data_IF_521730780568
#
_entry.id   IF_521730780568
#
_cell.length_a   1.000
_cell.length_b   1.000
_cell.length_c   1.000
_cell.angle_alpha   90.00
_cell.angle_beta   90.00
_cell.angle_gamma   90.00
#
_symmetry.space_group_name_H-M   'P 1'
#
loop_
_entity.id
_entity.type
_entity.pdbx_description
1 polymer ?
#
# COMPACT_ATOMS: atom_id res chain seq x y z
N UNK A 1 -3.31 -28.34 -17.82
CA UNK A 1 -2.37 -26.87 -17.40
C UNK A 1 -1.30 -27.80 -16.35
N UNK A 2 -0.61 -28.01 -16.42
CA UNK A 2 0.58 -28.60 -15.69
C UNK A 2 0.78 -27.37 -14.57
N UNK A 3 0.80 -27.34 -13.03
CA UNK A 3 1.13 -26.40 -12.03
C UNK A 3 2.39 -27.00 -12.20
N UNK A 4 3.07 -25.70 -11.33
CA UNK A 4 4.62 -26.22 -10.70
C UNK A 4 4.14 -26.76 -9.34
N UNK A 5 5.03 -27.67 -9.14
CA UNK A 5 4.74 -28.61 -8.07
C UNK A 5 5.76 -28.99 -6.93
N UNK A 6 5.52 -28.21 -5.58
CA UNK A 6 6.63 -28.37 -4.49
C UNK A 6 7.62 -29.24 -4.84
N UNK A 7 8.81 -28.89 -4.17
CA UNK A 7 10.18 -29.59 -4.45
C UNK A 7 10.78 -29.98 -5.56
N UNK A 8 9.99 -29.11 -6.63
CA UNK A 8 10.81 -29.03 -7.94
C UNK A 8 11.88 -27.53 -8.18
N UNK A 9 13.23 -27.99 -8.80
CA UNK A 9 13.91 -26.60 -9.13
C UNK A 9 12.94 -25.03 -9.51
N UNK A 10 11.81 -25.13 -10.05
CA UNK A 10 11.23 -24.48 -10.77
C UNK A 10 10.11 -24.01 -9.56
N UNK A 11 9.49 -24.78 -8.94
CA UNK A 11 9.53 -24.00 -7.45
C UNK A 11 9.91 -23.20 -6.40
N UNK A 12 11.44 -24.10 -6.04
CA UNK A 12 12.27 -22.66 -5.40
C UNK A 12 12.51 -21.81 -5.92
N UNK A 13 12.59 -21.47 -7.63
CA UNK A 13 12.79 -20.34 -7.86
C UNK A 13 11.98 -19.55 -8.11
N UNK A 14 10.29 -19.81 -8.08
CA UNK A 14 9.22 -18.92 -8.61
C UNK A 14 9.08 -18.29 -6.73
N UNK A 15 9.05 -19.26 -5.78
CA UNK A 15 9.32 -18.60 -4.83
C UNK A 15 10.00 -17.41 -4.47
N UNK A 16 11.42 -17.39 -4.62
CA UNK A 16 12.21 -16.56 -5.13
C UNK A 16 11.65 -15.04 -5.19
N UNK A 17 11.59 -15.36 -6.72
CA UNK A 17 10.96 -14.80 -7.36
C UNK A 17 9.71 -14.06 -7.35
N UNK A 18 8.72 -14.13 -6.76
CA UNK A 18 7.65 -13.52 -5.85
C UNK A 18 8.07 -13.01 -4.88
N UNK A 19 8.77 -13.36 -3.57
CA UNK A 19 9.36 -12.55 -2.42
C UNK A 19 9.79 -11.23 -3.03
N UNK A 20 11.12 -11.70 -4.41
CA UNK A 20 11.30 -10.17 -4.84
C UNK A 20 10.33 -9.42 -5.77
N UNK A 21 9.43 -10.05 -5.79
CA UNK A 21 8.00 -9.19 -6.94
C UNK A 21 7.65 -8.57 -5.48
N UNK A 22 7.45 -9.15 -4.61
CA UNK A 22 6.85 -8.42 -3.46
C UNK A 22 7.40 -6.95 -3.32
N UNK A 23 9.20 -7.41 -2.81
CA UNK A 23 9.79 -6.24 -2.46
C UNK A 23 10.15 -5.05 -2.84
N UNK A 24 10.19 -5.28 -4.68
CA UNK A 24 10.99 -4.14 -5.27
C UNK A 24 9.99 -2.85 -5.46
N UNK A 25 8.68 -3.35 -5.49
CA UNK A 25 7.88 -2.37 -6.23
C UNK A 25 7.72 -1.87 -4.62
N UNK A 26 7.41 -1.95 -3.30
CA UNK A 26 7.00 -1.91 -2.28
C UNK A 26 8.40 -0.71 -1.47
N UNK A 27 9.38 -0.78 -1.72
CA UNK A 27 10.67 -0.59 -1.30
C UNK A 27 11.02 0.68 -2.30
N UNK A 28 10.69 0.48 -3.67
CA UNK A 28 10.93 1.48 -4.88
C UNK A 28 9.58 2.90 -4.16
N UNK A 29 8.16 2.52 -3.90
CA UNK A 29 7.36 3.17 -3.90
C UNK A 29 7.81 4.24 -2.34
N UNK A 30 7.95 3.93 -1.67
CA UNK A 30 8.65 4.37 -0.07
C UNK A 30 9.69 5.38 0.53
N UNK A 31 10.74 5.15 -0.80
CA UNK A 31 12.25 5.74 -0.28
C UNK A 31 12.21 7.01 -0.15
N UNK A 32 11.16 7.87 -0.83
CA UNK A 32 11.41 9.27 -0.07
C UNK A 32 10.48 9.47 0.71
N UNK A 33 9.46 8.78 1.71
CA UNK A 33 8.87 9.03 2.45
C UNK A 33 9.69 9.53 4.03
N UNK A 34 10.66 9.02 4.39
CA UNK A 34 11.94 9.74 5.02
C UNK A 34 12.19 10.88 5.09
N UNK A 35 12.75 11.04 3.52
CA UNK A 35 13.51 12.25 3.09
C UNK A 35 12.39 13.69 2.68
N UNK A 36 10.97 13.27 3.10
CA UNK A 36 10.17 14.55 2.72
C UNK A 36 10.77 15.93 3.38
N UNK A 37 10.81 15.77 4.60
CA UNK A 37 11.85 16.92 5.39
C UNK A 37 13.36 17.90 4.33
N UNK A 38 13.67 16.85 4.41
CA UNK A 38 15.38 17.20 3.51
C UNK A 38 14.63 17.59 1.93
N UNK A 39 13.61 17.52 1.58
CA UNK A 39 12.97 17.67 0.34
C UNK A 39 12.56 19.21 0.37
N UNK A 40 11.57 19.81 1.49
CA UNK A 40 11.18 20.58 1.97
C UNK A 40 12.25 21.69 2.19
N UNK A 41 13.21 21.53 2.60
CA UNK A 41 15.05 22.20 2.93
C UNK A 41 15.07 22.60 1.31
N UNK A 42 15.62 21.55 1.22
CA UNK A 42 16.88 21.52 -0.39
C UNK A 42 15.52 22.61 -1.90
N UNK A 43 15.00 22.24 -1.89
CA UNK A 43 13.93 22.88 -2.74
C UNK A 43 13.21 24.21 -2.71
N UNK A 44 13.12 24.40 -1.38
CA UNK A 44 12.28 25.57 -0.52
C UNK A 44 11.38 25.61 -1.13
N UNK A 45 10.46 24.20 -0.45
CA UNK A 45 9.30 24.26 -0.76
C UNK A 45 7.99 23.74 0.02
N UNK A 46 6.89 23.64 0.18
CA UNK A 46 6.04 23.32 1.81
C UNK A 46 5.91 21.67 1.64
N UNK A 47 5.83 21.63 3.16
CA UNK A 47 5.47 19.94 3.39
C UNK A 47 4.42 19.27 2.33
N UNK A 48 2.98 20.23 2.26
CA UNK A 48 2.22 19.26 0.92
C UNK A 48 3.11 18.99 -0.26
N UNK A 49 3.53 20.02 -0.75
CA UNK A 49 4.00 20.25 -1.83
C UNK A 49 5.43 18.70 -1.63
N UNK A 50 6.58 18.79 -1.01
CA UNK A 50 7.45 18.05 -0.40
C UNK A 50 6.75 16.08 -0.67
N UNK A 51 5.30 16.24 -0.26
CA UNK A 51 4.53 14.63 0.26
C UNK A 51 4.16 14.82 -1.34
N UNK A 52 3.81 15.25 -2.07
CA UNK A 52 3.69 15.38 -3.90
C UNK A 52 4.94 13.85 -3.79
N UNK A 53 5.87 13.89 -3.95
CA UNK A 53 6.87 12.93 -3.91
C UNK A 53 6.48 11.51 -3.98
N UNK A 54 5.66 11.57 -2.65
CA UNK A 54 5.03 9.96 -2.57
C UNK A 54 3.36 9.91 -3.22
N UNK A 55 2.95 10.77 -3.30
CA UNK A 55 1.19 11.11 -3.77
C UNK A 55 0.98 10.80 -5.09
N UNK A 56 1.97 11.61 -5.85
CA UNK A 56 1.94 10.80 -7.60
C UNK A 56 1.85 9.57 -7.24
N UNK A 57 3.25 9.15 -6.91
CA UNK A 57 3.58 8.28 -7.12
C UNK A 57 2.55 6.95 -7.04
N UNK A 58 1.81 7.24 -5.65
CA UNK A 58 0.59 6.27 -5.51
C UNK A 58 -0.75 6.58 -5.96
N UNK A 59 -1.04 7.98 -6.38
CA UNK A 59 -2.11 8.59 -7.49
C UNK A 59 -2.17 7.37 -8.96
N UNK A 60 -0.91 7.65 -9.69
CA UNK A 60 -0.87 7.21 -11.10
C UNK A 60 -0.45 5.75 -11.15
N UNK A 61 0.02 4.94 -9.66
CA UNK A 61 -0.06 3.30 -9.50
C UNK A 61 -1.49 2.96 -9.33
N UNK A 62 -2.55 3.65 -8.51
CA UNK A 62 -3.81 3.52 -8.51
C UNK A 62 -4.58 3.06 -9.50
N UNK A 63 -4.09 3.82 -10.39
CA UNK A 63 -5.17 4.59 -11.84
C UNK A 63 -4.82 3.38 -12.96
N UNK A 64 -3.12 3.21 -12.95
CA UNK A 64 -2.34 2.29 -14.09
C UNK A 64 -3.00 0.92 -13.38
N UNK A 65 -2.86 0.09 -12.09
CA UNK A 65 -3.58 -0.91 -11.94
C UNK A 65 -5.06 -1.34 -12.23
N UNK A 66 -5.73 -0.58 -12.74
CA UNK A 66 -6.71 -0.87 -13.38
C UNK A 66 -6.18 -1.51 -14.40
N UNK A 67 -5.35 -1.02 -15.29
CA UNK A 67 -5.33 -1.72 -17.03
C UNK A 67 -4.10 -2.56 -16.82
N UNK A 68 -3.68 -2.24 -15.93
CA UNK A 68 -2.30 -3.37 -15.95
C UNK A 68 -2.09 -4.91 -15.81
N UNK A 69 -3.41 -5.27 -15.25
CA UNK A 69 -4.15 -6.23 -15.36
C UNK A 69 -4.41 -7.15 -16.61
N UNK A 70 -4.81 -6.00 -17.37
CA UNK A 70 -5.49 -6.59 -18.54
C UNK A 70 -4.99 -6.88 -19.66
N UNK A 71 -3.87 -5.78 -19.82
CA UNK A 71 -2.60 -5.51 -20.65
C UNK A 71 -1.73 -6.46 -20.45
N UNK A 72 -1.38 -7.26 -19.11
CA UNK A 72 -0.46 -8.49 -18.68
C UNK A 72 -1.44 -9.96 -19.45
N UNK A 73 -2.25 -9.97 -19.85
CA UNK A 73 -3.24 -11.03 -20.31
C UNK A 73 -2.90 -11.19 -21.65
N UNK A 74 -2.49 -10.14 -22.68
CA UNK A 74 -1.83 -9.50 -24.05
C UNK A 74 -0.67 -10.00 -23.79
N UNK A 75 -0.14 -9.16 -23.32
CA UNK A 75 1.55 -8.79 -23.53
C UNK A 75 2.50 -10.25 -23.05
N UNK A 76 1.64 -10.73 -22.00
CA UNK A 76 2.38 -11.76 -20.88
C UNK A 76 2.98 -11.48 -19.47
N UNK A 77 1.91 -11.73 -18.60
CA UNK A 77 2.58 -11.57 -17.04
C UNK A 77 3.79 -11.65 -17.07
N UNK A 78 4.93 -12.53 -17.04
CA UNK A 78 6.29 -12.51 -17.01
C UNK A 78 6.70 -10.86 -17.70
N UNK A 79 6.30 -10.77 -18.70
CA UNK A 79 7.03 -9.71 -19.72
C UNK A 79 6.55 -8.26 -19.04
N UNK A 80 4.97 -8.12 -18.66
CA UNK A 80 5.04 -6.93 -17.95
C UNK A 80 5.32 -6.76 -16.60
N UNK A 81 5.47 -7.73 -15.64
CA UNK A 81 5.60 -7.68 -14.26
C UNK A 81 7.38 -7.15 -14.34
N UNK A 82 8.26 -7.86 -15.51
CA UNK A 82 9.93 -7.89 -16.03
C UNK A 82 9.97 -5.91 -16.15
N UNK A 83 9.44 -5.71 -17.11
CA UNK A 83 9.26 -4.57 -17.41
C UNK A 83 8.59 -3.17 -16.31
N UNK A 84 7.79 -3.85 -15.64
CA UNK A 84 7.55 -3.03 -14.60
C UNK A 84 8.82 -2.50 -13.82
N UNK A 85 9.33 -3.92 -13.46
CA UNK A 85 10.18 -3.51 -12.18
C UNK A 85 11.38 -3.04 -12.52
N UNK A 86 12.43 -3.34 -13.94
CA UNK A 86 13.67 -3.18 -14.47
C UNK A 86 13.03 -1.42 -14.49
N UNK A 87 12.08 -0.33 -15.26
CA UNK A 87 11.87 0.52 -15.40
C UNK A 87 11.26 1.37 -13.73
N UNK A 88 11.02 0.62 -13.25
CA UNK A 88 10.91 1.60 -12.02
C UNK A 88 11.96 1.43 -10.99
N UNK A 89 12.72 0.76 -10.97
CA UNK A 89 14.12 0.88 -11.12
C UNK A 89 15.36 1.87 -11.45
N UNK A 90 15.04 1.96 -12.63
CA UNK A 90 15.53 3.02 -13.86
C UNK A 90 15.24 4.25 -12.98
N UNK A 91 13.92 4.73 -13.09
CA UNK A 91 13.07 5.62 -12.55
C UNK A 91 13.44 5.90 -11.66
N UNK A 92 13.81 5.41 -10.51
CA UNK A 92 14.05 5.93 -9.14
C UNK A 92 16.03 5.88 -9.13
N UNK A 93 16.60 5.75 -9.93
CA UNK A 93 18.17 6.03 -10.05
C UNK A 93 17.67 7.51 -10.85
N UNK A 94 16.87 7.71 -11.83
CA UNK A 94 17.19 9.08 -12.32
C UNK A 94 16.58 9.54 -11.70
N UNK A 95 15.75 9.48 -10.73
CA UNK A 95 15.26 10.80 -9.54
C UNK A 95 15.87 11.36 -8.92
N UNK A 96 17.03 10.77 -8.80
CA UNK A 96 18.53 11.16 -8.00
C UNK A 96 18.93 12.39 -8.74
N UNK A 97 18.93 12.43 -9.97
CA UNK A 97 19.80 13.62 -10.65
C UNK A 97 18.87 14.63 -10.92
N UNK A 98 17.72 14.59 -10.02
CA UNK A 98 16.96 15.66 -10.67
C UNK A 98 17.47 17.28 -10.12
N UNK A 99 17.40 17.95 -10.73
CA UNK A 99 17.81 19.44 -10.51
C UNK A 99 17.25 20.14 -9.84
N UNK A 100 15.75 19.94 -10.14
CA UNK A 100 14.53 20.81 -9.29
C UNK A 100 13.97 19.64 -8.71
N UNK A 101 12.83 20.12 -8.15
CA UNK A 101 11.66 18.95 -7.26
C UNK A 101 10.91 18.98 -8.44
N UNK A 102 10.24 19.64 -9.59
CA UNK A 102 9.40 19.09 -10.74
C UNK A 102 9.91 17.93 -11.35
N UNK A 103 11.40 18.18 -11.73
CA UNK A 103 11.93 17.03 -12.07
C UNK A 103 12.21 15.74 -11.44
N UNK A 104 11.85 15.74 -10.04
CA UNK A 104 11.89 14.90 -9.32
C UNK A 104 10.53 14.21 -9.30
N UNK A 105 10.20 15.04 -8.89
CA UNK A 105 8.35 15.07 -9.44
C UNK A 105 7.98 13.64 -10.78
N UNK A 106 8.21 14.12 -12.13
CA UNK A 106 8.11 13.77 -12.88
C UNK A 106 8.45 12.45 -12.94
N UNK A 107 9.73 11.88 -12.42
CA UNK A 107 9.97 10.64 -12.65
C UNK A 107 9.01 9.55 -11.32
N UNK A 108 9.16 10.42 -10.49
CA UNK A 108 7.93 9.67 -9.23
C UNK A 108 6.36 9.29 -10.25
N UNK A 109 6.13 10.24 -10.97
CA UNK A 109 4.63 10.38 -11.23
C UNK A 109 5.13 8.87 -12.44
N UNK A 110 5.98 9.03 -13.34
CA UNK A 110 6.26 7.68 -13.96
C UNK A 110 6.63 6.57 -13.27
N UNK A 111 7.43 6.19 -12.13
CA UNK A 111 7.61 5.29 -11.30
C UNK A 111 6.03 4.52 -11.14
N UNK A 112 5.59 5.53 -10.52
CA UNK A 112 3.68 4.95 -10.24
C UNK A 112 3.02 4.53 -11.34
N UNK A 113 3.26 4.86 -12.50
CA UNK A 113 2.71 4.31 -13.40
C UNK A 113 3.54 2.80 -13.95
N UNK A 114 4.59 2.85 -13.90
CA UNK A 114 5.38 1.55 -14.21
C UNK A 114 5.41 0.46 -12.81
N UNK A 115 5.22 1.14 -11.36
CA UNK A 115 5.33 0.15 -10.11
C UNK A 115 4.01 -0.52 -10.32
N UNK A 116 3.06 -0.34 -11.21
CA UNK A 116 1.52 -0.95 -10.93
C UNK A 116 1.68 -2.05 -11.42
N UNK A 117 2.37 -2.76 -12.81
CA UNK A 117 2.53 -3.86 -13.18
C UNK A 117 2.74 -5.18 -12.64
N UNK A 118 2.94 -4.81 -11.20
CA UNK A 118 3.77 -6.05 -10.72
C UNK A 118 2.21 -6.18 -9.31
N UNK A 119 2.01 -5.53 -8.88
CA UNK A 119 1.38 -5.36 -7.76
C UNK A 119 -0.09 -6.18 -8.51
N UNK A 120 -0.71 -5.98 -9.54
CA UNK A 120 -2.23 -6.48 -10.40
C UNK A 120 -1.61 -7.46 -11.14
N UNK A 121 -0.99 -7.83 -11.27
CA UNK A 121 -0.22 -9.31 -11.59
C UNK A 121 0.13 -10.36 -11.16
N UNK A 122 0.87 -10.40 -9.76
CA UNK A 122 1.32 -11.21 -9.22
C UNK A 122 0.31 -12.11 -8.21
N UNK A 123 -0.93 -11.89 -8.16
CA UNK A 123 -1.28 -12.16 -7.53
C UNK A 123 -2.45 -13.45 -8.36
N UNK A 124 -2.76 -12.71 -9.36
CA UNK A 124 -3.27 -13.17 -10.45
C UNK A 124 -2.30 -14.45 -11.40
N UNK A 125 -0.80 -14.39 -11.07
CA UNK A 125 -0.21 -14.72 -11.45
C UNK A 125 -0.02 -16.21 -10.85
N UNK A 126 0.23 -16.27 -9.28
CA UNK A 126 0.36 -17.22 -8.55
C UNK A 126 -0.95 -18.14 -8.66
N UNK A 127 -2.34 -17.60 -8.55
CA UNK A 127 -3.25 -18.26 -8.70
C UNK A 127 -3.30 -19.05 -9.91
N UNK A 128 -3.09 -18.60 -11.50
CA UNK A 128 -2.57 -19.55 -12.57
C UNK A 128 -1.37 -20.74 -12.71
N UNK A 129 -0.79 -20.36 -11.79
CA UNK A 129 0.44 -20.91 -12.08
C UNK A 129 0.92 -22.18 -11.25
N UNK A 130 0.27 -21.88 -9.79
CA UNK A 130 0.53 -23.12 -8.78
C UNK A 130 -0.46 -23.99 -8.94
N UNK A 131 -0.81 -25.46 -7.67
CA UNK A 131 -1.69 -25.75 -7.37
C UNK A 131 -2.33 -25.46 -6.44
N UNK A 132 -3.80 -25.18 -6.81
CA UNK A 132 -4.63 -24.71 -5.59
C UNK A 132 -4.37 -25.23 -3.86
N UNK A 133 -4.01 -26.00 -3.69
CA UNK A 133 -3.10 -26.77 -2.26
C UNK A 133 -2.16 -25.35 -1.70
N UNK A 134 -1.12 -24.71 -2.72
CA UNK A 134 -0.34 -24.30 -2.28
C UNK A 134 -0.33 -23.11 -2.80
N UNK A 135 -1.37 -22.72 -3.45
CA UNK A 135 -1.98 -20.99 -3.50
C UNK A 135 -1.04 -20.01 -2.35
N UNK A 136 -1.74 -20.61 -1.07
CA UNK A 136 -1.85 -19.65 0.11
C UNK A 136 -0.09 -19.82 0.57
N UNK A 137 0.52 -20.70 0.49
CA UNK A 137 2.05 -20.00 1.22
C UNK A 137 2.80 -19.89 0.29
N UNK A 138 2.64 -20.19 -1.25
CA UNK A 138 2.85 -19.02 -2.39
C UNK A 138 2.77 -17.38 -1.93
N UNK A 139 1.55 -17.11 -2.08
CA UNK A 139 1.07 -15.64 -1.82
C UNK A 139 1.71 -15.19 -0.30
N UNK A 140 2.38 -15.93 0.49
CA UNK A 140 2.62 -15.45 1.90
C UNK A 140 4.10 -15.12 1.64
N UNK A 141 4.47 -15.74 0.35
CA UNK A 141 5.89 -15.13 0.11
C UNK A 141 6.07 -13.77 -0.47
N UNK A 142 4.98 -13.70 -1.47
CA UNK A 142 4.48 -12.51 -2.10
C UNK A 142 4.51 -11.63 -0.96
N UNK A 143 3.62 -11.38 -0.23
CA UNK A 143 3.06 -10.34 0.97
C UNK A 143 3.72 -10.30 1.84
N UNK A 144 4.69 -11.44 2.57
CA UNK A 144 6.23 -11.26 3.05
C UNK A 144 7.55 -10.44 2.26
N UNK A 145 7.51 -10.51 1.19
CA UNK A 145 8.18 -9.66 0.26
C UNK A 145 7.56 -8.11 0.17
N UNK A 146 6.50 -7.76 -0.15
CA UNK A 146 5.57 -6.57 0.18
C UNK A 146 5.89 -5.68 1.38
N UNK A 147 5.63 -6.46 2.55
CA UNK A 147 6.00 -6.06 3.91
C UNK A 147 7.30 -5.26 4.23
N UNK A 148 8.17 -6.31 4.08
CA UNK A 148 9.85 -6.18 4.09
C UNK A 148 9.97 -4.93 3.36
N UNK A 149 9.33 -5.14 2.10
CA UNK A 149 10.06 -3.75 1.00
C UNK A 149 9.69 -2.43 1.34
N UNK A 150 8.24 -2.63 1.97
CA UNK A 150 7.85 -1.38 2.40
C UNK A 150 8.06 -0.62 3.51
N UNK A 151 8.77 -1.63 4.64
CA UNK A 151 9.62 -1.42 5.68
C UNK A 151 11.24 -1.25 5.17
N UNK A 152 12.00 -1.74 4.83
CA UNK A 152 13.31 -1.56 4.65
C UNK A 152 13.69 -0.16 3.63
N UNK A 153 13.27 -0.31 2.81
CA UNK A 153 12.75 1.13 1.72
C UNK A 153 13.37 2.24 2.60
N UNK A 154 12.62 2.49 3.68
CA UNK A 154 12.23 3.32 4.48
C UNK A 154 13.25 3.74 5.77
N UNK A 155 13.66 2.60 6.22
CA UNK A 155 15.12 2.19 7.21
C UNK A 155 16.46 2.29 5.79
N UNK A 156 16.53 1.95 5.01
CA UNK A 156 17.93 2.01 3.86
C UNK A 156 17.33 3.18 3.40
N UNK A 157 16.90 4.34 3.41
CA UNK A 157 17.13 4.99 2.79
C UNK A 157 17.30 5.95 4.21
N UNK A 158 16.34 6.12 4.93
CA UNK A 158 16.93 7.25 6.77
C UNK A 158 18.32 6.30 6.58
N UNK A 159 18.91 5.35 6.85
CA UNK A 159 19.92 5.30 7.20
C UNK A 159 21.42 6.06 6.58
N UNK A 160 21.14 5.28 4.76
CA UNK A 160 22.21 6.45 3.85
C UNK A 160 21.88 7.30 4.04
N UNK A 161 20.95 8.33 3.74
CA UNK A 161 20.89 9.71 4.10
C UNK A 161 21.67 10.41 5.05
N UNK A 162 21.56 10.09 6.66
CA UNK A 162 22.32 10.48 7.68
C UNK A 162 24.11 10.26 6.96
N UNK A 163 24.62 9.25 6.74
CA UNK A 163 26.03 8.81 6.66
C UNK A 163 26.35 9.60 4.66
N UNK A 164 25.82 9.84 4.16
CA UNK A 164 25.71 10.59 2.92
C UNK A 164 24.38 11.69 2.62
N UNK A 165 23.89 11.04 1.36
CA UNK A 165 22.54 12.25 1.32
C UNK A 165 21.59 11.21 0.63
N UNK A 166 20.48 12.01 0.42
CA UNK A 166 19.14 11.39 -0.03
C UNK A 166 19.28 10.91 -1.33
N UNK A 167 20.22 11.62 -2.14
CA UNK A 167 20.28 11.09 -3.60
C UNK A 167 21.22 9.82 -3.74
N UNK A 168 22.12 9.77 -2.83
CA UNK A 168 23.32 8.58 -2.72
C UNK A 168 22.34 7.37 -2.39
N UNK A 169 21.43 7.50 -1.34
CA UNK A 169 20.51 6.92 -0.64
C UNK A 169 19.30 6.32 -1.76
N UNK A 170 18.54 7.41 -1.91
CA UNK A 170 17.53 6.72 -3.15
C UNK A 170 18.25 5.92 -4.86
N UNK A 171 19.14 5.97 -5.10
CA UNK A 171 20.57 5.60 -6.20
C UNK A 171 21.04 3.97 -5.37
N UNK A 172 20.81 4.26 -4.57
CA UNK A 172 21.30 2.36 -4.09
C UNK A 172 20.67 1.45 -3.92
N UNK A 173 19.32 2.34 -3.61
CA UNK A 173 18.02 1.34 -3.53
C UNK A 173 17.68 1.36 -5.01
N UNK A 174 18.09 1.85 -5.73
CA UNK A 174 17.33 1.57 -7.42
C UNK A 174 18.59 0.93 -7.97
N UNK A 175 19.87 1.16 -7.75
CA UNK A 175 20.64 -0.12 -8.09
C UNK A 175 20.48 -1.28 -7.63
N UNK A 176 20.25 -1.40 -6.12
CA UNK A 176 20.06 -2.34 -5.60
C UNK A 176 18.52 -3.14 -6.41
N UNK A 177 17.09 -2.53 -6.67
CA UNK A 177 16.02 -2.99 -6.91
C UNK A 177 16.26 -3.55 -8.27
N UNK A 178 17.32 -2.70 -9.12
CA UNK A 178 17.52 -3.29 -10.64
C UNK A 178 18.17 -5.03 -10.49
N UNK A 179 19.46 -4.64 -9.58
CA UNK A 179 19.79 -5.86 -9.58
C UNK A 179 18.78 -6.85 -9.50
N UNK A 180 18.00 -7.04 -8.39
CA UNK A 180 17.26 -7.74 -8.06
C UNK A 180 16.14 -7.86 -9.12
N UNK A 181 15.65 -6.93 -9.88
CA UNK A 181 14.64 -6.92 -11.05
C UNK A 181 15.01 -8.15 -12.14
N UNK A 182 16.78 -7.89 -12.38
CA UNK A 182 17.41 -8.94 -13.00
C UNK A 182 17.23 -10.52 -12.88
N UNK A 183 17.63 -10.44 -11.22
CA UNK A 183 17.29 -12.41 -10.78
C UNK A 183 15.92 -12.34 -10.70
N UNK A 184 14.81 -11.41 -10.63
CA UNK A 184 13.61 -11.96 -11.02
C UNK A 184 13.40 -12.33 -12.25
N UNK A 185 13.73 -11.58 -13.59
CA UNK A 185 13.43 -11.63 -15.15
C UNK A 185 14.12 -13.39 -14.75
N UNK A 186 15.22 -13.69 -14.15
CA UNK A 186 15.79 -15.30 -14.92
C UNK A 186 15.04 -16.25 -13.67
N UNK A 187 14.74 -16.06 -13.29
CA UNK A 187 14.19 -16.89 -11.66
C UNK A 187 12.71 -17.10 -11.92
N UNK A 188 11.84 -15.77 -12.17
CA UNK A 188 10.16 -16.18 -12.66
C UNK A 188 10.22 -17.36 -13.56
N UNK A 189 9.47 -18.36 -13.87
CA UNK A 189 8.93 -19.49 -14.83
C UNK A 189 7.95 -18.52 -15.71
N UNK A 190 8.24 -18.78 -16.90
CA UNK A 190 7.75 -18.45 -18.24
C UNK A 190 6.39 -19.34 -18.18
N UNK A 191 5.25 -18.64 -18.05
CA UNK A 191 3.33 -19.54 -18.58
C UNK A 191 3.43 -19.18 -19.54
N UNK A 192 2.86 -20.48 -20.15
CA UNK A 192 2.04 -19.94 -21.25
C UNK A 192 0.75 -18.75 -21.29
N UNK A 193 0.70 -17.86 -22.23
CA UNK A 193 -0.05 -17.22 -22.05
C UNK A 193 -1.20 -17.68 -22.45
N UNK A 194 -2.38 -17.49 -22.24
CA UNK A 194 -3.80 -18.04 -22.72
C UNK A 194 -3.68 -17.42 -24.03
N UNK A 195 -4.39 -18.42 -25.18
CA UNK A 195 -4.84 -17.55 -26.01
C UNK A 195 -5.68 -16.67 -25.73
N UNK A 196 -6.15 -15.54 -26.45
CA UNK A 196 -6.66 -14.35 -25.62
C UNK A 196 -7.93 -14.50 -25.99
N UNK A 197 -9.00 -14.58 -24.94
CA UNK A 197 -10.49 -14.07 -25.59
C UNK A 197 -10.12 -12.27 -25.93
N UNK A 198 -11.11 -11.79 -27.18
CA UNK A 198 -11.21 -10.53 -27.56
C UNK A 198 -11.05 -9.68 -26.41
N UNK A 199 -10.55 -8.52 -25.89
CA UNK A 199 -10.80 -8.19 -24.99
C UNK A 199 -12.39 -7.43 -25.39
N UNK A 200 -13.04 -6.94 -24.53
CA UNK A 200 -13.99 -6.07 -24.01
C UNK A 200 -14.03 -5.35 -23.65
N UNK A 201 -13.24 -3.91 -23.56
CA UNK A 201 -13.80 -2.90 -23.03
C UNK A 201 -14.86 -2.39 -22.52
N UNK A 202 -16.03 -2.61 -22.71
CA UNK A 202 -17.43 -2.65 -22.68
C UNK A 202 -18.25 -3.84 -21.41
N UNK A 203 -17.18 -4.87 -21.43
CA UNK A 203 -17.32 -5.52 -20.18
C UNK A 203 -16.38 -5.42 -19.15
N UNK A 204 -15.30 -4.50 -19.43
CA UNK A 204 -14.50 -4.41 -18.12
C UNK A 204 -15.19 -3.29 -17.09
N UNK A 205 -15.29 -2.12 -18.07
CA UNK A 205 -16.20 -0.89 -17.84
C UNK A 205 -17.60 -1.27 -17.31
N UNK A 206 -18.63 -2.14 -17.75
CA UNK A 206 -19.37 -2.78 -17.06
C UNK A 206 -19.41 -3.63 -15.93
N UNK A 207 -18.08 -4.15 -15.22
CA UNK A 207 -18.03 -4.73 -14.30
C UNK A 207 -17.47 -3.70 -13.40
N UNK A 208 -16.39 -2.52 -13.70
CA UNK A 208 -16.53 -1.81 -12.84
C UNK A 208 -17.08 -0.87 -12.13
N UNK A 209 -18.18 -0.29 -13.38
CA UNK A 209 -19.52 0.18 -12.71
C UNK A 209 -20.45 -0.60 -11.99
N UNK A 210 -20.95 -1.61 -11.82
CA UNK A 210 -21.60 -2.99 -11.61
C UNK A 210 -20.73 -2.26 -10.08
N UNK A 211 -19.46 -2.66 -9.67
CA UNK A 211 -19.19 -2.71 -8.34
C UNK A 211 -19.41 -1.29 -7.64
N UNK A 212 -18.74 -0.66 -7.98
CA UNK A 212 -19.06 1.15 -8.03
C UNK A 212 -20.09 1.71 -7.14
N UNK A 213 -21.22 1.16 -8.02
CA UNK A 213 -22.45 1.23 -7.56
C UNK A 213 -23.43 0.41 -6.54
N UNK A 214 -22.53 -0.44 -6.40
CA UNK A 214 -23.23 -1.60 -5.14
C UNK A 214 -23.27 -1.13 -4.09
N UNK A 215 -24.70 -1.09 -3.30
CA UNK A 215 -24.48 -0.61 -1.91
C UNK A 215 -23.77 -1.49 -1.09
N UNK A 216 -23.32 -2.68 -1.28
CA UNK A 216 -22.82 -3.24 -0.21
C UNK A 216 -21.41 -3.01 -0.24
N UNK A 217 -20.73 -2.86 -1.47
CA UNK A 217 -19.41 -2.46 -2.04
C UNK A 217 -18.75 -0.91 -1.44
N UNK A 218 -19.70 -0.24 -1.91
CA UNK A 218 -19.41 1.15 -2.28
C UNK A 218 -18.88 1.71 -0.25
N UNK A 219 -19.70 1.68 0.63
CA UNK A 219 -18.83 1.70 1.90
C UNK A 219 -17.21 0.96 2.13
N UNK A 220 -17.57 -0.05 2.12
CA UNK A 220 -15.60 -0.90 1.89
C UNK A 220 -14.84 0.22 1.35
N UNK A 221 -14.76 0.35 0.05
CA UNK A 221 -14.03 1.22 -0.97
C UNK A 221 -13.30 2.55 -0.23
N UNK A 222 -14.77 3.15 0.65
CA UNK A 222 -14.78 4.72 0.95
C UNK A 222 -14.08 3.86 2.28
N UNK A 223 -13.75 3.11 3.19
CA UNK A 223 -12.80 2.71 4.52
C UNK A 223 -11.44 2.51 3.63
N UNK A 224 -11.12 1.75 2.83
CA UNK A 224 -10.37 1.59 2.52
C UNK A 224 -9.29 3.02 2.06
N UNK A 225 -10.59 3.87 1.31
CA UNK A 225 -9.76 5.19 1.02
C UNK A 225 -9.06 6.21 2.60
N UNK A 226 -10.14 5.45 2.95
CA UNK A 226 -10.08 6.72 4.42
C UNK A 226 -8.87 6.10 5.36
N UNK A 227 -8.83 4.49 5.98
CA UNK A 227 -7.93 3.96 6.55
C UNK A 227 -6.59 4.49 5.56
N UNK A 228 -5.84 4.49 4.41
CA UNK A 228 -4.87 4.12 4.14
C UNK A 228 -4.52 5.87 3.55
N UNK A 229 -5.80 6.63 3.74
CA UNK A 229 -5.35 8.48 3.56
C UNK A 229 -4.93 8.83 4.73
N UNK A 230 -5.26 8.07 5.70
CA UNK A 230 -4.47 8.50 7.34
C UNK A 230 -3.94 7.89 7.58
N UNK A 231 -3.43 6.88 7.19
CA UNK A 231 -2.24 5.81 7.40
C UNK A 231 -0.59 7.05 6.63
N UNK A 232 -1.34 7.01 5.67
CA UNK A 232 -0.25 8.06 4.83
C UNK A 232 0.02 9.53 5.03
N UNK A 233 -1.12 9.82 5.69
CA UNK A 233 -0.81 11.01 6.08
C UNK A 233 0.05 11.26 8.03
N UNK A 234 -0.26 10.49 8.51
CA UNK A 234 0.28 10.39 9.76
C UNK A 234 1.76 10.17 9.32
N UNK A 235 2.13 8.97 8.78
CA UNK A 235 3.77 8.94 8.45
C UNK A 235 4.02 9.69 7.34
N UNK A 236 3.70 10.78 6.60
CA UNK A 236 4.17 11.31 5.55
C UNK A 236 4.57 12.40 6.89
N UNK A 237 4.32 13.12 7.65
CA UNK A 237 4.33 14.41 8.31
C UNK A 237 4.90 14.25 9.88
N UNK A 238 4.89 12.89 10.69
CA UNK A 238 5.71 12.28 11.66
C UNK A 238 6.85 12.69 11.46
N UNK A 239 7.84 12.10 10.04
CA UNK A 239 9.07 12.58 9.48
C UNK A 239 9.40 14.43 10.14
N UNK A 240 8.72 15.25 9.58
CA UNK A 240 8.70 16.84 10.28
C UNK A 240 8.70 16.84 11.19
N UNK A 241 7.83 16.20 11.98
CA UNK A 241 7.43 17.11 13.82
C UNK A 241 9.00 16.21 14.10
N UNK A 242 9.30 15.13 13.58
CA UNK A 242 10.70 14.29 14.59
C UNK A 242 11.99 14.74 14.06
N UNK A 243 12.23 15.47 12.79
CA UNK A 243 13.01 16.49 12.51
C UNK A 243 13.55 17.75 12.87
N UNK A 244 12.51 18.20 14.06
CA UNK A 244 12.19 20.01 14.13
C UNK A 244 12.33 19.89 15.58
N UNK A 245 12.46 20.90 16.34
CA UNK A 245 12.28 21.08 17.74
C UNK A 245 11.02 20.80 18.21
N UNK A 246 11.04 20.14 19.78
CA UNK A 246 11.78 19.92 20.41
C UNK A 246 12.86 18.46 20.16
N UNK A 247 12.67 17.78 18.87
CA UNK A 247 12.92 16.58 18.69
C UNK A 247 14.25 16.41 17.90
N UNK A 248 14.61 16.84 17.04
CA UNK A 248 16.13 16.83 16.39
C UNK A 248 16.62 15.48 15.93
N UNK A 249 15.67 14.93 16.03
CA UNK A 249 15.79 13.17 15.36
C UNK A 249 16.78 13.09 13.91
N UNK A 250 17.34 12.01 13.71
CA UNK A 250 18.30 11.79 12.60
C UNK A 250 17.26 10.97 11.85
N UNK A 251 17.80 11.17 10.68
CA UNK A 251 16.70 10.39 9.44
C UNK A 251 16.93 8.88 9.82
N UNK A 252 17.86 8.19 10.50
CA UNK A 252 18.60 7.42 10.70
C UNK A 252 17.21 6.84 11.25
N UNK A 253 17.40 7.49 12.57
CA UNK A 253 16.27 7.22 13.58
C UNK A 253 14.42 6.97 13.09
N UNK A 254 14.16 8.29 12.38
CA UNK A 254 12.93 8.27 11.70
C UNK A 254 12.97 6.86 10.16
N UNK A 255 13.98 6.95 10.15
CA UNK A 255 13.94 5.42 8.94
C UNK A 255 13.54 4.00 10.06
N UNK A 256 14.02 4.16 11.19
CA UNK A 256 13.57 3.16 12.36
C UNK A 256 12.22 2.65 12.61
N UNK A 257 11.85 4.31 12.73
CA UNK A 257 10.31 4.07 13.60
C UNK A 257 9.74 3.01 12.48
N UNK A 258 9.98 2.77 11.15
CA UNK A 258 8.96 1.78 10.13
C UNK A 258 8.90 0.79 10.82
N UNK A 259 10.35 0.13 11.53
CA UNK A 259 9.96 -1.24 12.47
C UNK A 259 9.12 -1.21 13.14
N UNK A 260 7.87 -0.78 13.29
CA UNK A 260 6.45 -1.15 13.87
C UNK A 260 5.48 -1.57 12.85
N UNK A 261 5.85 -1.68 11.20
CA UNK A 261 4.99 -2.01 10.54
C UNK A 261 4.96 -4.12 10.98
N UNK A 262 6.07 -4.25 11.31
CA UNK A 262 6.10 -5.75 12.21
C UNK A 262 4.97 -6.24 13.11
N UNK A 263 4.25 -4.63 13.45
CA UNK A 263 3.05 -5.05 14.69
C UNK A 263 2.26 -4.79 13.37
N UNK A 264 1.94 -4.45 12.31
CA UNK A 264 0.71 -4.58 11.85
C UNK A 264 1.20 -5.67 10.89
N UNK A 265 1.87 -6.58 10.48
CA UNK A 265 2.23 -8.14 10.20
C UNK A 265 1.86 -8.74 10.79
N UNK A 266 1.94 -8.84 12.46
CA UNK A 266 1.16 -9.71 13.48
C UNK A 266 -0.29 -9.55 13.44
N UNK A 267 -0.88 -8.11 13.09
CA UNK A 267 -1.88 -7.82 13.97
C UNK A 267 -3.00 -8.24 12.47
N UNK A 268 -2.57 -7.85 11.54
CA UNK A 268 -3.26 -8.82 10.23
C UNK A 268 -3.71 -10.36 10.45
N UNK A 269 -2.82 -11.14 11.00
CA UNK A 269 -3.12 -11.99 10.71
C UNK A 269 -3.80 -12.44 12.54
N UNK A 270 -3.76 -11.92 13.70
CA UNK A 270 -3.96 -12.06 14.53
C UNK A 270 -5.77 -11.87 14.73
N UNK A 271 -5.64 -10.35 14.12
CA UNK A 271 -7.30 -9.93 13.93
C UNK A 271 -8.07 -10.44 13.12
N UNK A 272 -7.49 -10.93 12.24
CA UNK A 272 -8.28 -11.76 11.12
C UNK A 272 -8.60 -13.45 11.52
N UNK A 273 -7.93 -13.85 12.34
CA UNK A 273 -8.60 -14.84 12.97
C UNK A 273 -9.68 -14.42 13.84
N UNK A 274 -9.21 -13.60 14.38
CA UNK A 274 -10.63 -13.03 15.50
C UNK A 274 -11.56 -13.17 14.98
N UNK A 275 -11.69 -12.10 13.81
CA UNK A 275 -12.86 -11.62 12.81
C UNK A 275 -13.95 -12.89 12.60
N UNK A 276 -13.23 -14.27 12.59
CA UNK A 276 -13.87 -15.73 12.03
C UNK A 276 -14.71 -16.16 12.93
N UNK A 277 -14.17 -16.03 14.55
CA UNK A 277 -14.62 -16.47 15.41
C UNK A 277 -15.56 -15.40 15.96
N UNK A 278 -15.67 -13.92 16.28
CA UNK A 278 -16.39 -13.40 16.80
C UNK A 278 -16.84 -11.94 15.62
N UNK A 279 -17.20 -12.83 14.98
CA UNK A 279 -17.65 -11.51 13.49
C UNK A 279 -16.90 -10.58 13.21
N UNK A 280 -16.88 -10.28 11.81
CA UNK A 280 -16.25 -9.52 11.05
C UNK A 280 -15.90 -7.69 11.53
N UNK A 281 -17.75 -7.68 12.01
CA UNK A 281 -17.52 -5.80 11.63
C UNK A 281 -17.35 -5.79 13.17
N UNK A 282 -17.79 -6.73 14.53
CA UNK A 282 -17.27 -6.72 15.71
C UNK A 282 -16.08 -6.33 15.61
N UNK A 283 -14.82 -7.05 15.22
CA UNK A 283 -13.68 -6.90 15.33
C UNK A 283 -13.23 -5.92 14.55
N UNK A 284 -13.71 -5.19 12.94
CA UNK A 284 -13.64 -4.09 12.55
C UNK A 284 -13.40 -2.66 13.70
N UNK A 285 -14.67 -2.81 14.13
CA UNK A 285 -15.11 -1.73 15.63
C UNK A 285 -13.98 -1.29 16.51
N UNK A 286 -13.38 -2.87 17.00
CA UNK A 286 -12.61 -2.77 17.56
C UNK A 286 -11.11 -1.91 16.70
N UNK A 287 -11.07 -2.63 15.76
CA UNK A 287 -9.89 -2.47 15.27
C UNK A 287 -9.49 -0.95 14.71
N UNK A 288 -10.58 -0.17 14.13
CA UNK A 288 -10.75 1.14 14.18
C UNK A 288 -10.76 2.06 15.79
N UNK A 289 -11.04 1.37 16.90
CA UNK A 289 -10.94 2.10 17.89
C UNK A 289 -9.45 2.07 18.49
N UNK A 290 -8.87 1.20 18.10
CA UNK A 290 -7.26 1.06 18.50
C UNK A 290 -6.62 1.64 17.44
N UNK A 291 -7.40 1.91 16.65
CA UNK A 291 -6.44 2.87 15.29
C UNK A 291 -6.69 4.64 16.15
N UNK A 292 -7.95 4.55 16.17
CA UNK A 292 -8.21 6.29 16.94
C UNK A 292 -7.49 6.49 18.30
N UNK A 293 -6.69 4.86 18.87
CA UNK A 293 -5.99 5.49 20.42
C UNK A 293 -4.94 5.77 19.96
N UNK A 294 -4.33 5.23 19.04
CA UNK A 294 -3.49 5.06 19.06
C UNK A 294 -2.30 6.08 18.48
N UNK A 295 -3.41 7.20 17.49
CA UNK A 295 -3.66 8.30 16.71
C UNK A 295 -3.63 9.49 18.03
N UNK A 296 -4.58 9.18 19.24
CA UNK A 296 -4.84 10.20 20.10
C UNK A 296 -2.91 9.89 21.36
N UNK A 297 -2.62 8.79 21.44
CA UNK A 297 -1.41 8.58 22.08
C UNK A 297 -0.30 9.39 21.91
N UNK A 298 -0.46 9.54 19.88
CA UNK A 298 0.68 10.34 19.72
C UNK A 298 0.81 11.49 19.91
N UNK A 299 -0.29 12.65 20.46
CA UNK A 299 -0.34 13.53 20.84
C UNK A 299 0.86 14.05 21.76
N UNK A 300 1.17 13.03 22.86
CA UNK A 300 1.76 13.64 24.06
C UNK A 300 3.37 13.48 23.20
N UNK A 301 3.75 14.67 23.93
CA UNK A 301 5.09 15.09 24.01
C UNK A 301 6.35 14.26 23.35
N UNK A 302 6.23 13.59 24.51
CA UNK A 302 7.73 12.24 24.43
C UNK A 302 7.54 11.30 23.51
N UNK A 303 8.84 10.85 23.01
CA UNK A 303 9.32 10.40 21.50
C UNK A 303 8.60 8.73 21.57
N UNK A 304 8.59 8.65 23.13
CA UNK A 304 8.37 6.93 23.73
C UNK A 304 7.16 7.07 23.52
N UNK A 305 5.80 7.77 23.88
CA UNK A 305 4.45 7.90 23.37
C UNK A 305 4.10 8.37 21.73
N UNK A 306 5.12 9.08 20.82
CA UNK A 306 5.37 8.99 19.34
C UNK A 306 5.41 7.64 19.29
N UNK A 307 6.27 6.54 19.37
CA UNK A 307 6.50 5.29 19.12
C UNK A 307 5.36 4.86 19.55
N UNK A 308 5.39 4.24 20.88
CA UNK A 308 3.84 3.54 20.98
C UNK A 308 2.58 4.09 20.49
N UNK A 309 2.56 5.06 19.87
CA UNK A 309 1.30 5.70 19.35
C UNK A 309 1.32 5.08 18.04
N UNK A 310 2.18 4.85 17.33
CA UNK A 310 2.56 4.50 15.92
C UNK A 310 2.28 3.04 15.69
N UNK A 311 2.69 2.56 17.13
CA UNK A 311 2.68 0.88 16.92
C UNK A 311 1.40 0.62 17.02
N UNK A 312 0.64 0.81 17.69
CA UNK A 312 -1.14 0.70 18.43
C UNK A 312 -1.79 1.11 16.73
N UNK A 313 -1.46 2.17 16.60
CA UNK A 313 -2.03 3.05 15.22
C UNK A 313 -1.95 2.30 14.05
N UNK A 314 -0.67 1.34 13.85
CA UNK A 314 -0.46 0.54 12.69
C UNK A 314 -1.14 -0.50 13.14
N UNK A 315 -0.98 -1.49 14.22
CA UNK A 315 -2.00 -2.90 14.75
C UNK A 315 -3.07 -2.35 14.04
N UNK A 316 -3.98 -1.13 14.71
CA UNK A 316 -5.26 -1.11 14.51
C UNK A 316 -5.84 -0.69 12.60
N UNK A 317 -4.56 -0.45 12.31
CA UNK A 317 -4.72 0.00 10.52
C UNK A 317 -4.80 -1.24 9.98
N UNK A 318 -3.80 -2.10 10.08
CA UNK A 318 -3.39 -3.11 9.44
C UNK A 318 -4.59 -4.49 9.68
N UNK A 319 -4.69 -4.93 10.72
CA UNK A 319 -6.04 -5.44 11.33
C UNK A 319 -7.36 -4.84 10.82
N UNK A 320 -7.82 -3.61 10.27
CA UNK A 320 -8.78 -3.19 10.02
C UNK A 320 -8.91 -3.21 8.03
N UNK A 321 -7.95 -2.66 7.93
CA UNK A 321 -7.26 -2.58 6.12
C UNK A 321 -7.31 -4.66 6.08
N UNK A 322 -6.81 -5.94 6.80
CA UNK A 322 -6.88 -7.07 6.20
C UNK A 322 -8.61 -7.04 5.99
N UNK A 323 -9.44 -7.29 7.14
CA UNK A 323 -10.88 -7.74 7.00
C UNK A 323 -11.24 -6.49 6.14
N UNK A 324 -11.46 -5.37 5.72
CA UNK A 324 -12.28 -4.82 4.99
C UNK A 324 -12.09 -5.16 3.51
N UNK A 325 -10.72 -5.67 3.08
CA UNK A 325 -10.18 -6.19 1.97
C UNK A 325 -10.75 -7.76 2.00
N UNK A 326 -10.82 -8.52 2.77
CA UNK A 326 -11.32 -9.59 2.97
C UNK A 326 -13.03 -9.72 2.46
N UNK A 327 -13.88 -8.29 3.28
CA UNK A 327 -15.19 -8.40 3.05
C UNK A 327 -15.34 -7.70 1.71
N UNK A 328 -14.35 -7.01 0.92
CA UNK A 328 -14.89 -6.61 -0.54
C UNK A 328 -14.90 -8.17 -1.16
N UNK A 329 -14.27 -9.40 -1.54
CA UNK A 329 -13.90 -10.01 -2.00
C UNK A 329 -14.86 -11.09 -1.44
N UNK A 330 -15.16 -11.60 0.06
CA UNK A 330 -16.66 -12.07 0.07
C UNK A 330 -17.95 -11.71 -0.56
N UNK A 331 -18.12 -10.32 -0.64
CA UNK A 331 -19.48 -9.55 -0.56
C UNK A 331 -19.67 -9.45 -2.10
N UNK A 332 -18.31 -9.73 -2.88
CA UNK A 332 -18.53 -9.17 -4.51
C UNK A 332 -19.02 -10.99 -5.27
N UNK A 333 -20.14 -10.77 -5.34
CA UNK A 333 -20.61 -12.04 -6.14
C UNK A 333 -20.29 -12.49 -7.58
N UNK A 334 -19.86 -11.32 -8.08
CA UNK A 334 -19.32 -11.61 -9.46
C UNK A 334 -17.93 -10.56 -9.70
N UNK A 335 -17.43 -11.12 -10.38
CA UNK A 335 -15.94 -10.41 -10.64
C UNK A 335 -15.20 -9.65 -9.75
N UNK A 336 -14.80 -10.66 -8.94
CA UNK A 336 -14.18 -10.77 -7.46
C UNK A 336 -13.19 -9.93 -7.49
N UNK A 337 -12.14 -10.12 -8.71
CA UNK A 337 -10.60 -9.43 -8.61
C UNK A 337 -10.90 -7.96 -9.69
N UNK A 338 -11.90 -7.65 -9.88
CA UNK A 338 -11.92 -6.16 -10.37
C UNK A 338 -12.22 -5.71 -8.81
N UNK A 339 -13.33 -6.34 -8.11
CA UNK A 339 -13.52 -5.45 -6.72
C UNK A 339 -12.79 -5.23 -5.99
N UNK A 340 -11.81 -6.45 -6.19
CA UNK A 340 -10.54 -6.24 -4.99
C UNK A 340 -9.36 -5.02 -5.58
N UNK A 341 -9.61 -5.20 -7.29
CA UNK A 341 -8.47 -3.89 -7.82
C UNK A 341 -9.54 -2.36 -7.93
N UNK A 342 -10.85 -2.39 -7.83
CA UNK A 342 -11.40 -1.15 -7.39
C UNK A 342 -11.25 -0.91 -5.68
N UNK A 343 -10.79 -1.54 -4.95
CA UNK A 343 -10.59 -1.28 -3.32
C UNK A 343 -9.20 -0.66 -3.28
N UNK A 344 -8.30 -1.50 -4.00
CA UNK A 344 -7.23 -1.04 -4.14
C UNK A 344 -6.88 0.42 -5.11
N UNK A 345 -7.55 0.83 -5.85
CA UNK A 345 -7.74 2.26 -6.08
C UNK A 345 -8.29 2.98 -5.28
N UNK A 346 -9.82 3.33 -4.67
CA UNK A 346 -9.94 3.78 -3.46
C UNK A 346 -9.04 3.74 -2.42
N UNK A 347 -8.26 2.55 -1.77
CA UNK A 347 -7.15 2.64 -1.43
C UNK A 347 -5.55 3.50 -1.39
N UNK A 348 -5.48 3.64 -2.75
CA UNK A 348 -4.07 4.21 -3.51
C UNK A 348 -4.76 5.68 -3.34
N UNK A 349 -5.66 6.33 -4.20
CA UNK A 349 -6.38 7.28 -3.90
C UNK A 349 -6.09 8.35 -2.75
N UNK A 350 -6.75 7.07 -1.57
CA UNK A 350 -6.77 7.56 -0.63
C UNK A 350 -4.85 8.18 0.09
N UNK A 351 -4.51 6.79 -0.01
CA UNK A 351 -2.73 7.82 0.17
C UNK A 351 -2.24 9.06 -0.62
N UNK A 352 -3.26 8.78 -1.74
CA UNK A 352 -2.54 10.15 -2.74
C UNK A 352 -2.93 11.51 -2.42
N UNK A 353 -4.37 11.33 -2.18
CA UNK A 353 -5.47 12.94 -1.47
C UNK A 353 -4.70 12.93 -0.21
N UNK A 354 -5.72 12.11 0.79
CA UNK A 354 -5.11 12.81 1.70
C UNK A 354 -4.04 12.53 2.59
N UNK A 355 -3.00 11.73 1.61
CA UNK A 355 -1.71 12.28 1.89
C UNK A 355 -1.03 13.17 2.29
N UNK A 356 -1.28 13.97 0.92
CA UNK A 356 -0.71 15.05 0.69
C UNK A 356 -1.89 16.38 1.00
N UNK A 357 -2.99 16.47 1.41
CA UNK A 357 -3.98 17.36 2.02
C UNK A 357 -3.66 17.39 3.45
N UNK A 358 -3.07 16.24 4.21
CA UNK A 358 -2.87 16.12 5.72
C UNK A 358 -1.71 17.66 6.30
N UNK A 359 -0.73 17.93 4.90
CA UNK A 359 0.14 19.00 4.80
C UNK A 359 -0.42 20.26 5.27
N UNK A 360 -1.49 20.53 4.85
CA UNK A 360 -2.07 22.13 4.75
C UNK A 360 -2.50 22.17 5.83
N UNK A 361 -2.72 21.20 7.06
CA UNK A 361 -3.01 20.89 8.38
C UNK A 361 -1.55 21.17 9.29
N UNK A 362 -0.75 20.34 8.88
CA UNK A 362 0.73 20.47 9.53
C UNK A 362 1.24 21.83 9.48
N UNK A 363 1.24 22.54 7.89
CA UNK A 363 1.59 24.08 8.26
C UNK A 363 0.98 24.68 8.95
N UNK A 364 -0.61 24.84 9.07
CA UNK A 364 -1.48 25.88 9.79
C UNK A 364 -1.30 25.40 11.60
N UNK A 365 -1.46 24.11 12.14
CA UNK A 365 -2.03 23.55 13.09
C UNK A 365 -0.47 22.77 14.12
N UNK A 366 0.45 22.56 12.93
CA UNK A 366 1.48 21.31 13.35
C UNK A 366 0.94 19.46 13.36
N UNK A 367 1.61 18.95 14.40
CA UNK A 367 1.17 18.06 14.78
C UNK A 367 -0.50 17.75 15.05
N UNK A 368 -1.08 18.26 15.58
CA UNK A 368 -2.29 18.49 16.41
C UNK A 368 -3.11 18.45 15.27
N UNK A 369 -3.09 19.50 14.39
CA UNK A 369 -3.84 19.88 12.92
C UNK A 369 -3.81 18.51 12.57
N UNK A 370 -2.76 17.73 12.21
CA UNK A 370 -2.47 16.43 11.54
C UNK A 370 -3.78 15.43 12.36
N UNK A 371 -3.25 15.26 13.55
CA UNK A 371 -4.11 14.36 14.21
C UNK A 371 -5.50 14.37 14.04
N UNK A 372 -6.05 15.86 14.26
CA UNK A 372 -7.47 15.94 14.35
C UNK A 372 -8.14 16.17 13.01
N UNK A 373 -7.28 16.13 11.73
CA UNK A 373 -7.75 15.70 10.26
C UNK A 373 -7.91 14.46 10.32
N UNK A 374 -7.08 13.59 10.71
CA UNK A 374 -6.69 12.21 10.91
C UNK A 374 -8.16 11.60 11.48
N UNK A 375 -7.82 11.75 13.02
CA UNK A 375 -9.82 11.81 13.77
C UNK A 375 -11.22 11.85 12.72
N UNK A 376 -10.87 13.24 12.34
CA UNK A 376 -12.46 13.25 11.84
C UNK A 376 -12.49 11.73 10.46
N UNK A 377 -11.73 11.62 9.71
CA UNK A 377 -11.64 10.81 8.85
C UNK A 377 -11.82 9.66 9.56
N UNK A 378 -10.77 9.22 10.64
CA UNK A 378 -11.27 7.98 11.43
C UNK A 378 -12.59 7.81 11.91
N UNK A 379 -13.23 8.73 12.40
CA UNK A 379 -14.32 9.20 13.11
C UNK A 379 -15.84 9.14 11.51
N UNK A 380 -15.16 9.50 10.84
CA UNK A 380 -16.41 9.19 9.48
C UNK A 380 -16.07 7.95 9.14
N UNK A 381 -14.96 7.06 9.13
CA UNK A 381 -14.75 5.31 9.10
C UNK A 381 -15.54 4.74 10.17
N UNK A 382 -15.52 5.14 11.26
CA UNK A 382 -16.26 4.55 12.60
C UNK A 382 -17.86 4.57 12.37
N UNK A 383 -18.26 5.77 11.54
CA UNK A 383 -19.56 5.97 11.47
C UNK A 383 -20.02 5.00 10.38
N UNK A 384 -19.51 5.23 9.48
CA UNK A 384 -20.12 4.40 8.31
C UNK A 384 -20.19 2.59 8.56
N UNK A 385 -19.47 2.56 9.34
CA UNK A 385 -19.53 0.97 10.32
C UNK A 385 -20.72 1.00 10.77
N UNK A 386 -20.71 1.59 11.68
CA UNK A 386 -22.23 1.48 12.44
C UNK A 386 -23.03 1.78 11.37
N UNK A 387 -23.23 2.71 10.64
CA UNK A 387 -24.72 2.64 9.74
C UNK A 387 -25.14 1.54 9.08
N UNK A 388 -23.99 0.49 8.73
CA UNK A 388 -23.81 -0.41 8.14
C UNK A 388 -24.26 -1.68 8.40
N UNK A 389 -23.68 -1.85 9.93
CA UNK A 389 -24.51 -3.13 10.52
C UNK A 389 -26.05 -2.78 11.12
N UNK A 390 -26.08 -1.49 11.15
CA UNK A 390 -27.78 -1.30 11.23
C UNK A 390 -28.86 -1.47 9.99
N UNK A 391 -28.15 -1.18 9.24
CA UNK A 391 -28.67 -1.17 7.42
C UNK A 391 -28.78 -2.99 8.04
N UNK A 392 -28.16 -3.55 7.67
CA UNK A 392 -28.22 -5.23 7.61
C UNK A 392 -28.87 -5.98 8.68
N UNK A 393 -28.61 -5.21 10.08
CA UNK A 393 -29.95 -5.84 11.28
C UNK A 393 -31.40 -5.68 10.81
N UNK A 394 -31.60 -4.44 10.45
CA UNK A 394 -32.90 -3.99 9.99
C UNK A 394 -33.88 -5.07 8.76
N UNK A 395 -32.47 -4.86 7.73
CA UNK A 395 -33.22 -6.16 6.70
C UNK A 395 -33.03 -7.39 7.09
N UNK A 396 -32.88 -8.02 7.72
CA UNK A 396 -32.87 -9.04 8.02
C UNK A 396 -34.06 -9.40 9.14
N UNK A 397 -34.10 -8.65 9.71
CA UNK A 397 -35.67 -8.31 11.02
C UNK A 397 -36.82 -8.43 9.67
N UNK A 398 -36.98 -7.72 8.76
CA UNK A 398 -37.66 -7.16 7.54
C UNK A 398 -37.94 -8.72 6.66
N UNK A 399 -36.81 -9.14 6.39
CA UNK A 399 -37.12 -10.68 6.08
C UNK A 399 -37.60 -11.44 6.70
N UNK A 400 -37.02 -12.17 8.13
CA UNK A 400 -37.65 -12.68 9.18
C UNK A 400 -39.05 -12.83 9.73
N UNK A 401 -39.71 -11.26 8.61
CA UNK A 401 -41.50 -11.36 8.97
C UNK A 401 -42.43 -11.02 7.94
N UNK A 402 -41.55 -11.60 7.08
CA UNK A 402 -42.35 -12.37 5.97
C UNK A 402 -42.06 -13.06 5.76
#
# INVERSE_FOLDING_TARGET
>A
MTYIEPGTREYKRARIALFIAGLVPFISIYTTQPTMPLFAEEFNISAPVASLSLSMTTGLLAITLLAAGTISDYIGMKKIMVLSMILTSILGVLSTLSPNFYTLLLFRTLLGVFVAGVPSIAMAFIGRTFNPLHTSMIMGFYIAGSSIGGMSGRIVTGLLTDFFNWRIAIAAIGVLTLLLSLIFMYTLPTTQTPKTKKLSWGAIYGAYKMHVTNRKLLPLFILGFLLMGSFVSIYNYIGFLLTHPPYHLSQTIIGFIFIVYLCGTFSSIYMGKKASVYGETFILKISFGITIAGTLLTLFPSVIFKIVGLSIFTFGFFASHSIVSALVTERAAENKAQASSLYLLFYYLGSSFVGSIGGYFWESFHWVGVIGFNLSLLGLGFTIIFVREYKEKHREHSTASM
#
